data_IF_146997378446
#
_entry.id   IF_146997378446
#
_cell.length_a   1.000
_cell.length_b   1.000
_cell.length_c   1.000
_cell.angle_alpha   90.00
_cell.angle_beta   90.00
_cell.angle_gamma   90.00
#
_symmetry.space_group_name_H-M   'P 1'
#
loop_
_entity.id
_entity.type
_entity.pdbx_description
1 polymer ?
#
# COMPACT_ATOMS: atom_id res chain seq x y z
N UNK A 1 -16.31 16.74 -0.67
CA UNK A 1 -15.06 16.18 0.18
C UNK A 1 -14.66 17.18 1.36
N UNK A 2 -14.37 18.37 2.15
CA UNK A 2 -14.79 18.78 2.67
C UNK A 2 -16.11 18.59 3.30
N UNK A 3 -16.99 17.88 2.86
CA UNK A 3 -18.21 18.35 4.23
C UNK A 3 -18.40 16.51 5.11
N UNK A 4 -17.45 15.72 4.00
CA UNK A 4 -17.71 14.22 4.69
C UNK A 4 -16.28 14.18 5.74
N UNK A 5 -15.22 14.76 5.39
CA UNK A 5 -13.95 15.03 5.90
C UNK A 5 -14.52 15.50 7.71
N UNK A 6 -15.53 16.60 7.51
CA UNK A 6 -15.60 17.31 8.78
C UNK A 6 -16.40 16.46 9.58
N UNK A 7 -17.45 15.10 8.98
CA UNK A 7 -18.47 14.44 9.85
C UNK A 7 -17.64 13.53 10.09
N UNK A 8 -16.23 13.20 9.46
CA UNK A 8 -15.28 11.78 9.65
C UNK A 8 -14.16 12.56 11.05
N UNK A 9 -14.03 14.13 11.16
CA UNK A 9 -13.57 14.48 12.54
C UNK A 9 -14.41 14.40 13.18
N UNK A 10 -15.93 14.70 13.16
CA UNK A 10 -17.18 14.37 14.30
C UNK A 10 -16.89 13.42 14.85
N UNK A 11 -16.99 12.42 14.15
CA UNK A 11 -16.90 11.05 14.76
C UNK A 11 -15.81 10.61 15.36
N UNK A 12 -14.83 10.72 14.84
CA UNK A 12 -13.51 10.87 15.86
C UNK A 12 -13.71 11.41 17.27
N UNK A 13 -14.66 12.25 17.48
CA UNK A 13 -14.54 12.75 18.83
C UNK A 13 -15.65 11.96 18.96
N UNK A 14 -16.14 11.39 18.63
CA UNK A 14 -17.35 10.16 19.51
C UNK A 14 -16.81 8.83 20.33
N UNK A 15 -15.53 8.95 20.06
CA UNK A 15 -14.74 7.69 20.70
C UNK A 15 -14.92 6.37 19.38
N UNK A 16 -15.10 6.49 17.93
CA UNK A 16 -14.99 5.43 17.27
C UNK A 16 -13.47 5.59 16.09
N UNK A 17 -12.39 6.04 16.26
CA UNK A 17 -11.38 6.87 15.40
C UNK A 17 -11.16 5.91 14.68
N UNK A 18 -10.91 4.75 15.21
CA UNK A 18 -10.31 3.47 14.13
C UNK A 18 -11.25 2.70 13.09
N UNK A 19 -12.45 3.44 13.49
CA UNK A 19 -13.48 2.82 12.24
C UNK A 19 -13.97 3.98 10.98
N UNK A 20 -13.67 5.08 11.79
CA UNK A 20 -13.79 6.21 10.56
C UNK A 20 -12.75 6.03 9.92
N UNK A 21 -11.53 6.07 10.61
CA UNK A 21 -10.30 6.26 9.33
C UNK A 21 -10.44 4.89 8.43
N UNK A 22 -11.19 3.84 8.88
CA UNK A 22 -11.17 2.90 8.20
C UNK A 22 -12.15 3.52 6.97
N UNK A 23 -13.21 3.45 7.24
CA UNK A 23 -14.67 4.22 6.76
C UNK A 23 -14.00 5.31 5.50
N UNK A 24 -13.51 6.24 5.72
CA UNK A 24 -12.77 7.48 5.04
C UNK A 24 -11.79 7.15 4.26
N UNK A 25 -10.38 5.48 4.80
CA UNK A 25 -9.79 5.86 3.53
C UNK A 25 -10.69 4.34 2.61
N UNK A 26 -11.26 3.60 3.04
CA UNK A 26 -12.73 2.97 2.02
C UNK A 26 -13.04 3.85 0.77
N UNK A 27 -13.92 4.78 1.34
CA UNK A 27 -14.19 5.61 0.75
C UNK A 27 -13.65 6.44 -0.16
N UNK A 28 -12.08 7.00 0.37
CA UNK A 28 -11.12 8.09 -0.79
C UNK A 28 -10.35 7.13 -1.19
N UNK A 29 -10.08 5.73 -1.33
CA UNK A 29 -9.33 4.98 -2.37
C UNK A 29 -10.66 4.10 -3.11
N UNK A 30 -11.75 4.14 -2.48
CA UNK A 30 -12.96 3.42 -3.80
C UNK A 30 -13.09 4.65 -4.61
N UNK A 31 -13.31 5.71 -4.65
CA UNK A 31 -13.15 6.84 -5.41
C UNK A 31 -12.19 6.70 -6.40
N UNK A 32 -10.43 7.07 -5.72
CA UNK A 32 -9.88 6.76 -6.80
C UNK A 32 -9.95 5.76 -7.51
N UNK A 33 -9.80 4.24 -7.24
CA UNK A 33 -9.75 3.23 -8.12
C UNK A 33 -11.04 3.27 -8.86
N UNK A 34 -12.15 3.57 -8.76
CA UNK A 34 -13.44 4.18 -9.70
C UNK A 34 -13.07 5.38 -10.61
N UNK A 35 -12.74 6.31 -10.22
CA UNK A 35 -11.85 7.12 -11.45
C UNK A 35 -11.85 7.32 -12.67
N UNK A 36 -12.57 7.60 -13.59
CA UNK A 36 -12.88 7.91 -15.12
C UNK A 36 -11.35 7.99 -15.28
N UNK A 37 -10.50 7.24 -16.19
CA UNK A 37 -9.11 7.16 -17.16
C UNK A 37 -8.69 8.77 -17.31
N UNK A 38 -9.61 9.38 -17.87
CA UNK A 38 -9.74 10.45 -18.50
C UNK A 38 -9.72 11.85 -17.05
N UNK A 39 -9.49 11.47 -16.16
CA UNK A 39 -9.56 11.88 -14.43
C UNK A 39 -8.05 11.95 -14.69
N UNK A 40 -8.13 10.80 -13.82
CA UNK A 40 -6.66 10.61 -13.05
C UNK A 40 -5.49 10.40 -13.80
N UNK A 41 -5.21 9.99 -15.27
CA UNK A 41 -4.29 10.07 -16.34
C UNK A 41 -3.92 11.18 -16.27
N UNK A 42 -3.89 12.29 -16.87
CA UNK A 42 -3.67 13.81 -16.45
C UNK A 42 -2.81 14.30 -15.76
N UNK A 43 -3.54 13.68 -13.85
CA UNK A 43 -3.75 13.94 -12.68
C UNK A 43 -1.96 13.46 -12.24
N UNK A 44 -1.86 12.08 -12.52
CA UNK A 44 -0.96 11.37 -13.07
C UNK A 44 0.64 11.84 -13.47
N UNK A 45 0.38 12.29 -14.58
CA UNK A 45 1.30 12.99 -15.80
C UNK A 45 1.56 14.19 -14.99
N UNK A 46 0.35 15.31 -14.51
CA UNK A 46 1.26 16.44 -13.81
C UNK A 46 1.96 16.30 -12.87
N UNK A 47 1.69 15.08 -11.99
CA UNK A 47 2.34 15.22 -10.96
C UNK A 47 3.93 14.55 -10.92
N UNK A 48 3.81 13.39 -11.81
CA UNK A 48 5.41 13.09 -12.10
C UNK A 48 6.31 13.88 -12.47
N UNK A 49 5.58 14.58 -13.66
CA UNK A 49 6.29 16.13 -14.22
C UNK A 49 6.65 17.52 -12.98
N UNK A 50 5.52 17.46 -12.13
CA UNK A 50 6.61 18.18 -11.12
C UNK A 50 7.39 17.55 -9.90
N UNK A 51 7.20 16.34 -9.95
CA UNK A 51 7.99 16.14 -8.88
C UNK A 51 9.36 15.81 -9.53
N UNK A 52 9.27 15.46 -10.97
CA UNK A 52 10.74 14.98 -11.62
C UNK A 52 11.80 16.88 -11.71
N UNK A 53 10.86 17.98 -11.57
CA UNK A 53 11.53 19.24 -11.97
C UNK A 53 11.77 19.36 -9.89
N UNK A 54 11.73 18.91 -9.08
CA UNK A 54 11.35 18.95 -7.73
C UNK A 54 11.16 20.65 -7.03
N UNK A 55 9.84 20.60 -7.50
CA UNK A 55 9.19 21.63 -7.01
C UNK A 55 8.58 21.50 -5.70
N UNK A 56 8.03 20.53 -5.59
CA UNK A 56 6.79 20.14 -4.56
C UNK A 56 7.32 20.20 -3.37
N UNK A 57 6.97 20.17 -2.07
CA UNK A 57 7.65 19.91 -0.66
C UNK A 57 7.34 18.48 -0.11
N UNK A 58 7.79 17.48 -0.66
CA UNK A 58 7.41 15.93 -0.54
C UNK A 58 8.94 15.28 -0.13
N UNK A 59 9.17 13.95 0.74
CA UNK A 59 10.52 14.09 0.77
C UNK A 59 10.95 12.96 0.09
N UNK A 60 12.09 12.63 -0.44
CA UNK A 60 12.70 11.84 -1.89
C UNK A 60 12.20 10.86 -1.68
N UNK A 61 12.30 10.13 -0.71
CA UNK A 61 11.52 8.52 -1.22
C UNK A 61 10.31 8.94 -1.98
N UNK A 62 8.83 9.38 -1.13
CA UNK A 62 7.94 9.45 -2.25
C UNK A 62 8.24 10.19 -3.60
N UNK A 63 9.23 11.05 -3.64
CA UNK A 63 9.21 11.80 -5.15
C UNK A 63 10.19 10.85 -5.93
N UNK A 64 11.06 9.78 -5.57
CA UNK A 64 11.81 9.00 -6.69
C UNK A 64 10.94 8.32 -6.72
N UNK A 65 9.98 7.61 -5.77
CA UNK A 65 9.06 6.42 -6.08
C UNK A 65 7.96 7.16 -6.88
N UNK A 66 7.28 7.98 -7.12
CA UNK A 66 6.37 8.52 -7.77
C UNK A 66 6.95 8.36 -9.56
N UNK A 67 8.19 8.82 -9.57
CA UNK A 67 9.12 9.14 -10.97
C UNK A 67 9.14 8.22 -11.51
N UNK A 68 9.58 6.55 -10.30
CA UNK A 68 9.96 5.38 -11.12
C UNK A 68 9.05 4.85 -11.16
N UNK A 69 7.70 5.20 -10.40
CA UNK A 69 6.00 3.79 -10.92
C UNK A 69 6.12 4.67 -11.84
N UNK A 70 5.41 5.91 -12.58
CA UNK A 70 4.70 6.33 -13.52
C UNK A 70 5.89 6.21 -14.77
N UNK A 71 7.06 6.03 -14.51
CA UNK A 71 8.10 5.31 -16.21
C UNK A 71 7.86 3.97 -16.03
N UNK A 72 7.57 2.86 -14.87
CA UNK A 72 7.69 1.66 -15.43
C UNK A 72 6.00 1.38 -15.92
N UNK A 73 4.94 1.93 -15.03
CA UNK A 73 3.49 1.76 -15.65
C UNK A 73 2.55 3.58 -15.53
N UNK A 74 3.21 4.22 -17.17
CA UNK A 74 2.92 5.18 -17.43
C UNK A 74 0.98 5.80 -17.11
N UNK A 75 0.35 6.59 -16.25
CA UNK A 75 -0.60 6.92 -16.18
C UNK A 75 -1.51 5.94 -15.27
N UNK A 76 -0.62 5.44 -14.49
CA UNK A 76 -1.36 3.96 -13.69
C UNK A 76 -2.01 4.60 -12.52
N UNK A 77 -2.96 4.15 -12.13
CA UNK A 77 -4.18 4.98 -11.19
C UNK A 77 -3.03 4.33 -9.76
N UNK A 78 -1.94 3.39 -9.83
CA UNK A 78 -1.56 2.59 -8.85
C UNK A 78 -0.46 3.53 -8.80
N UNK A 79 0.02 4.48 -9.33
CA UNK A 79 0.91 5.77 -8.94
C UNK A 79 0.63 6.37 -7.66
N UNK A 80 -0.71 6.58 -7.41
CA UNK A 80 -1.71 7.21 -6.74
C UNK A 80 -1.68 6.48 -5.73
N UNK A 81 -1.86 5.17 -5.46
CA UNK A 81 -1.89 4.50 -4.47
C UNK A 81 -0.45 4.48 -3.56
N UNK A 82 0.37 4.97 -3.75
CA UNK A 82 1.78 5.29 -3.07
C UNK A 82 1.68 6.13 -2.08
N UNK A 83 0.25 6.99 -2.15
CA UNK A 83 -0.29 7.90 -0.56
C UNK A 83 -1.14 6.95 0.05
N UNK A 84 -1.19 5.89 -0.05
CA UNK A 84 -2.50 4.81 0.99
C UNK A 84 -1.19 3.94 1.06
N UNK A 85 -0.17 3.82 1.03
CA UNK A 85 0.41 2.54 1.50
C UNK A 85 1.81 3.27 2.13
N UNK A 86 2.42 2.34 3.44
CA UNK A 86 3.93 2.58 3.77
C UNK A 86 4.85 2.12 3.19
N UNK A 87 5.35 2.32 2.67
CA UNK A 87 7.18 2.33 2.10
C UNK A 87 7.66 1.30 2.96
N UNK A 88 8.51 0.53 3.09
CA UNK A 88 8.75 -0.83 3.53
C UNK A 88 10.19 -0.98 3.12
N UNK A 89 11.08 -0.70 4.13
CA UNK A 89 12.40 -1.59 3.95
C UNK A 89 12.97 -2.37 4.58
N UNK A 90 13.31 -3.49 3.47
CA UNK A 90 13.79 -4.83 4.59
C UNK A 90 15.46 -4.93 4.54
N UNK A 91 15.85 -5.35 5.13
CA UNK A 91 17.35 -5.54 5.58
C UNK A 91 17.78 -7.15 5.20
N UNK A 92 18.21 -7.18 4.98
CA UNK A 92 18.57 -9.04 5.25
C UNK A 92 18.84 -9.31 6.71
N UNK A 93 18.11 -10.87 6.38
CA UNK A 93 16.98 -11.07 7.69
C UNK A 93 16.01 -10.76 8.28
N UNK A 94 15.47 -9.70 7.88
CA UNK A 94 14.23 -9.04 7.95
C UNK A 94 13.17 -9.99 7.19
N UNK A 95 11.70 -9.71 8.02
CA UNK A 95 10.73 -10.44 7.41
C UNK A 95 9.37 -9.58 7.37
N UNK A 96 8.73 -9.20 6.59
CA UNK A 96 7.14 -8.91 7.16
C UNK A 96 5.83 -10.12 6.80
N UNK A 97 4.96 -9.86 7.53
CA UNK A 97 4.02 -10.32 7.45
C UNK A 97 2.76 -9.48 6.45
N UNK A 98 1.94 -9.94 5.42
CA UNK A 98 1.01 -9.47 4.91
C UNK A 98 -0.25 -10.54 4.84
N UNK A 99 -1.16 -9.84 5.44
CA UNK A 99 -2.48 -10.78 5.82
C UNK A 99 -3.18 -11.15 4.63
N UNK A 100 -4.45 -11.53 4.64
CA UNK A 100 -5.09 -11.40 3.60
C UNK A 100 -5.88 -10.36 3.40
N UNK A 101 -6.00 -9.76 2.11
CA UNK A 101 -7.00 -8.85 1.61
C UNK A 101 -6.51 -7.51 1.89
N UNK A 102 -4.50 -7.09 2.22
CA UNK A 102 -3.94 -6.46 2.43
C UNK A 102 -3.09 -6.38 0.88
N UNK A 103 -3.22 -4.53 0.26
CA UNK A 103 -2.41 -4.73 -0.52
C UNK A 103 -0.93 -4.18 -0.60
N UNK A 104 -0.43 -4.78 -1.62
CA UNK A 104 0.97 -4.55 -1.54
C UNK A 104 1.65 -4.59 -2.40
N UNK A 105 2.68 -4.25 -2.98
CA UNK A 105 3.51 -4.47 -4.35
C UNK A 105 5.07 -4.24 -3.80
N UNK A 106 5.63 -5.29 -4.52
CA UNK A 106 7.23 -5.52 -4.12
C UNK A 106 7.65 -4.56 -5.27
N UNK A 107 8.88 -3.46 -4.94
CA UNK A 107 9.10 -2.64 -5.55
C UNK A 107 11.04 -2.94 -6.13
N UNK A 108 11.52 -3.26 -5.58
CA UNK A 108 12.77 -4.25 -5.98
C UNK A 108 13.65 -4.65 -4.52
N UNK A 109 14.57 -5.64 -4.97
CA UNK A 109 15.15 -6.42 -4.14
C UNK A 109 15.12 -7.44 -4.47
N UNK A 110 15.57 -8.52 -3.17
CA UNK A 110 15.60 -10.17 -3.49
C UNK A 110 14.92 -10.45 -2.32
N UNK A 111 13.77 -11.23 -2.53
CA UNK A 111 13.11 -11.79 -1.66
C UNK A 111 12.34 -13.29 -1.64
N UNK A 112 12.47 -13.70 -0.39
CA UNK A 112 11.41 -15.19 -0.66
C UNK A 112 10.18 -15.02 -0.11
N UNK A 113 8.86 -15.31 -0.69
CA UNK A 113 7.96 -15.55 -0.81
C UNK A 113 7.14 -16.55 -0.47
N UNK A 114 6.79 -16.75 1.08
CA UNK A 114 5.65 -18.10 1.12
C UNK A 114 4.30 -17.61 1.29
N UNK A 115 3.60 -18.52 0.72
CA UNK A 115 2.20 -18.15 1.00
C UNK A 115 1.34 -19.30 0.85
N UNK A 116 0.04 -19.52 0.97
CA UNK A 116 -0.69 -19.84 0.89
C UNK A 116 -1.26 -20.22 -0.69
N UNK A 117 -1.45 -21.54 -1.09
CA UNK A 117 -1.58 -21.80 -2.48
C UNK A 117 -3.46 -21.25 -3.05
N UNK A 118 -3.51 -20.52 -3.25
CA UNK A 118 -4.70 -19.27 -4.22
C UNK A 118 -4.67 -18.72 -5.37
N UNK A 119 -5.80 -18.83 -6.12
CA UNK A 119 -5.47 -18.24 -7.25
C UNK A 119 -6.23 -17.33 -7.73
N UNK A 120 -7.20 -16.41 -6.24
CA UNK A 120 -7.83 -15.85 -6.81
C UNK A 120 -6.86 -14.01 -6.29
N UNK A 121 -6.31 -13.74 -6.84
CA UNK A 121 -5.56 -12.43 -6.59
C UNK A 121 -6.56 -11.36 -7.27
N UNK A 122 -6.50 -10.32 -6.65
CA UNK A 122 -7.24 -9.44 -6.99
C UNK A 122 -6.35 -8.48 -7.31
N UNK A 123 -6.45 -7.56 -8.38
CA UNK A 123 -5.37 -6.24 -8.94
C UNK A 123 -6.28 -4.98 -8.64
N UNK A 124 -4.88 -4.27 -7.58
CA UNK A 124 -5.30 -2.75 -7.85
C UNK A 124 -5.13 -2.01 -8.96
N UNK A 125 -3.32 -1.85 -9.42
CA UNK A 125 -2.74 -1.14 -10.03
C UNK A 125 -1.07 -1.45 -10.57
N UNK A 126 -0.51 -0.74 -11.13
CA UNK A 126 0.84 -1.21 -11.53
C UNK A 126 0.70 -2.33 -12.15
N UNK A 127 0.05 -2.72 -13.01
CA UNK A 127 0.01 -3.77 -14.05
C UNK A 127 -1.15 -3.70 -15.46
N UNK A 128 -0.90 -4.28 -16.48
CA UNK A 128 -1.71 -4.72 -17.50
C UNK A 128 -2.81 -5.47 -17.81
N UNK A 129 -2.62 -6.18 -16.63
CA UNK A 129 -3.63 -6.84 -16.21
C UNK A 129 -5.00 -6.49 -15.54
N UNK A 130 -6.14 -7.34 -16.28
CA UNK A 130 -7.61 -6.38 -15.93
C UNK A 130 -7.82 -6.29 -14.26
N UNK A 131 -8.55 -5.31 -14.22
CA UNK A 131 -8.92 -5.53 -12.22
C UNK A 131 -10.15 -5.66 -12.30
N UNK A 132 -10.49 -5.98 -11.27
CA UNK A 132 -11.87 -5.92 -10.73
C UNK A 132 -12.33 -5.27 -9.48
N UNK A 133 -12.45 -3.77 -9.93
CA UNK A 133 -11.98 -2.53 -8.89
C UNK A 133 -13.44 -2.86 -7.88
N UNK A 134 -14.40 -3.32 -8.21
CA UNK A 134 -15.84 -3.79 -7.29
C UNK A 134 -15.73 -4.39 -6.29
N UNK A 135 -14.97 -5.37 -6.55
CA UNK A 135 -14.28 -6.81 -5.67
C UNK A 135 -12.91 -6.09 -5.15
N UNK A 136 -11.70 -5.42 -5.31
CA UNK A 136 -11.06 -5.41 -4.72
C UNK A 136 -11.40 -3.79 -3.97
N UNK A 137 -12.53 -3.23 -3.78
CA UNK A 137 -12.97 -1.94 -2.76
C UNK A 137 -13.09 -2.44 -1.80
N UNK A 138 -14.69 -3.69 -2.03
CA UNK A 138 -15.48 -4.36 -0.70
C UNK A 138 -14.65 -5.18 0.08
N UNK A 139 -13.28 -6.20 -0.46
CA UNK A 139 -12.40 -7.07 -0.04
C UNK A 139 -11.67 -6.67 1.17
N UNK A 140 -11.04 -5.22 0.45
CA UNK A 140 -10.05 -4.88 1.55
C UNK A 140 -10.57 -4.17 3.13
N UNK A 141 -9.27 -4.57 3.59
CA UNK A 141 -9.43 -4.29 5.48
C UNK A 141 -9.43 -3.27 5.61
N UNK A 142 -9.05 -2.25 4.91
CA UNK A 142 -8.66 -0.72 5.32
C UNK A 142 -7.77 -1.01 6.52
N UNK A 143 -6.97 -1.46 7.17
CA UNK A 143 -6.76 -1.41 8.34
C UNK A 143 -5.04 -0.26 8.09
N UNK A 144 -4.91 0.79 9.20
CA UNK A 144 -3.61 1.78 9.20
C UNK A 144 -3.03 0.85 10.10
N UNK A 145 -2.00 0.60 9.28
CA UNK A 145 -0.80 0.23 10.69
C UNK A 145 0.33 1.16 10.45
N UNK A 146 1.22 0.90 11.67
CA UNK A 146 2.34 1.62 11.74
C UNK A 146 3.28 0.34 10.68
N UNK A 147 4.00 0.65 9.64
CA UNK A 147 5.13 0.51 8.51
C UNK A 147 5.85 -0.75 9.69
N UNK A 148 6.39 -0.15 10.90
CA UNK A 148 7.19 -0.76 11.88
C UNK A 148 6.43 -2.34 12.77
N UNK A 149 5.06 -2.19 12.32
CA UNK A 149 3.72 -3.30 13.24
C UNK A 149 4.06 -4.54 12.26
N UNK A 150 3.78 -4.11 11.20
CA UNK A 150 4.23 -4.86 9.88
C UNK A 150 5.72 -6.27 10.00
N UNK A 151 6.12 -5.62 10.30
CA UNK A 151 7.72 -6.88 10.63
C UNK A 151 7.78 -7.63 11.32
N UNK A 152 7.68 -8.58 11.02
CA UNK A 152 8.08 -9.95 12.36
C UNK A 152 9.28 -9.96 12.99
N UNK A 153 9.35 -10.14 14.19
CA UNK A 153 10.58 -10.37 15.15
C UNK A 153 10.47 -11.92 15.06
N UNK A 154 11.89 -11.99 14.50
CA UNK A 154 12.89 -13.34 14.03
C UNK A 154 12.98 -14.14 15.70
N UNK A 155 12.05 -15.02 15.67
CA UNK A 155 12.32 -15.73 17.12
C UNK A 155 13.61 -16.02 16.82
N UNK A 156 14.37 -16.46 18.37
CA UNK A 156 15.20 -17.33 18.51
C UNK A 156 14.61 -18.76 18.71
N UNK A 157 15.44 -19.37 17.62
CA UNK A 157 15.32 -20.87 17.58
C UNK A 157 15.91 -21.38 18.66
N UNK A 158 15.31 -22.24 19.70
CA UNK A 158 15.81 -22.94 20.74
C UNK A 158 16.42 -24.23 20.63
N UNK A 159 16.07 -24.52 19.54
CA UNK A 159 15.88 -26.15 19.48
C UNK A 159 16.96 -26.95 18.89
N UNK A 160 18.38 -25.81 18.76
CA UNK A 160 19.31 -26.95 18.56
C UNK A 160 20.39 -25.45 18.49
N UNK A 161 22.13 -26.09 18.85
CA UNK A 161 23.39 -24.93 19.48
C UNK A 161 23.62 -24.78 18.65
N UNK A 162 23.11 -24.98 17.27
CA UNK A 162 23.96 -23.67 15.90
C UNK A 162 23.06 -22.38 15.86
N UNK A 163 23.53 -21.52 16.60
CA UNK A 163 22.87 -19.91 16.23
C UNK A 163 22.44 -19.70 14.75
N UNK A 164 21.36 -20.12 14.56
CA UNK A 164 20.93 -19.29 13.03
C UNK A 164 19.32 -18.67 13.65
N UNK A 165 19.36 -17.43 12.99
CA UNK A 165 18.13 -17.12 13.08
C UNK A 165 16.91 -17.64 12.31
N UNK A 166 16.07 -18.36 12.46
CA UNK A 166 14.60 -19.17 11.87
C UNK A 166 14.04 -17.92 11.66
N UNK A 167 13.52 -17.59 9.91
CA UNK A 167 12.62 -16.18 9.80
C UNK A 167 11.35 -17.78 9.45
N UNK A 168 10.28 -17.24 10.48
CA UNK A 168 8.96 -18.34 10.15
C UNK A 168 8.23 -17.59 9.88
N UNK A 169 7.87 -17.67 8.27
CA UNK A 169 6.71 -17.13 7.87
C UNK A 169 4.99 -18.11 8.28
N UNK A 170 4.28 -17.17 9.00
CA UNK A 170 3.50 -17.42 9.44
C UNK A 170 2.26 -17.97 8.36
N UNK A 171 2.00 -19.04 7.98
CA UNK A 171 0.43 -19.24 6.49
C UNK A 171 -0.69 -18.45 7.36
#
# INVERSE_FOLDING_TARGET
VYKRQQEAVDAQSRGDEKACVRDTIKLVFGALMRADPQVYEPAVSSLAERYERGTDEVSEEVRALIVRLNQQYPKDVGVLCTFFLNVVHLERGQAMFLGADEPHAYLSGHILECMAASDNVVRAGLTPKARDVEVLVDMLTYESKDAAAQRLDAPVWDGDSQKGTVIYLSL
#
